data_IF_408668721754
#
_entry.id   IF_408668721754
#
_cell.length_a   1.000
_cell.length_b   1.000
_cell.length_c   1.000
_cell.angle_alpha   90.00
_cell.angle_beta   90.00
_cell.angle_gamma   90.00
#
_symmetry.space_group_name_H-M   'P 1'
#
loop_
_entity.id
_entity.type
_entity.pdbx_description
1 polymer ?
#
# COMPACT_ATOMS: atom_id res chain seq x y z
N UNK A 1 -34.62 -0.83 23.66
CA UNK A 1 -33.94 0.34 23.64
C UNK A 1 -32.94 0.70 24.55
N UNK A 2 -33.46 0.44 26.20
CA UNK A 2 -32.32 1.00 26.56
C UNK A 2 -31.26 0.06 26.73
N UNK A 3 -31.56 -1.59 27.16
CA UNK A 3 -30.18 -2.42 26.89
C UNK A 3 -28.89 -2.04 25.66
N UNK A 4 -29.85 -1.61 24.35
CA UNK A 4 -28.93 -1.55 23.30
C UNK A 4 -28.21 -0.40 23.64
N UNK A 5 -28.48 0.60 24.43
CA UNK A 5 -27.76 1.87 24.39
C UNK A 5 -26.58 1.41 25.85
N UNK A 6 -27.30 0.83 26.56
CA UNK A 6 -25.64 0.38 28.11
C UNK A 6 -24.88 -0.36 26.83
N UNK A 7 -24.93 -0.96 26.20
CA UNK A 7 -23.98 -1.80 25.31
C UNK A 7 -23.24 -1.25 24.64
N UNK A 8 -23.73 -0.35 23.47
CA UNK A 8 -22.82 0.61 22.78
C UNK A 8 -22.10 1.51 24.00
N UNK A 9 -22.41 1.94 24.71
CA UNK A 9 -21.88 2.76 25.50
C UNK A 9 -20.60 1.96 26.62
N UNK A 10 -20.92 0.93 26.88
CA UNK A 10 -20.22 0.07 27.49
C UNK A 10 -18.43 -0.16 26.23
N UNK A 11 -18.99 -0.76 24.83
CA UNK A 11 -18.38 -0.83 23.59
C UNK A 11 -17.20 0.64 23.35
N UNK A 12 -18.45 1.53 23.39
CA UNK A 12 -17.09 2.64 23.11
C UNK A 12 -16.22 3.46 24.35
N UNK A 13 -16.17 2.66 25.28
CA UNK A 13 -15.56 3.32 26.15
C UNK A 13 -14.48 1.80 26.69
N UNK A 14 -14.58 0.78 25.79
CA UNK A 14 -13.64 -0.21 25.83
C UNK A 14 -12.27 0.18 25.55
N UNK A 15 -11.53 0.10 26.49
CA UNK A 15 -10.16 0.43 25.59
C UNK A 15 -9.22 -0.09 24.52
N UNK A 16 -9.66 -1.11 24.45
CA UNK A 16 -8.97 -2.50 23.36
C UNK A 16 -9.71 -1.97 22.24
N UNK A 17 -11.01 -1.43 21.57
CA UNK A 17 -11.93 -1.14 20.97
C UNK A 17 -11.51 0.28 20.51
N UNK A 18 -11.31 0.95 21.59
CA UNK A 18 -10.28 2.43 21.44
C UNK A 18 -9.49 2.53 20.71
N UNK A 19 -8.51 1.18 20.99
CA UNK A 19 -7.07 1.37 20.43
C UNK A 19 -7.27 0.82 19.05
N UNK A 20 -8.06 -0.19 18.90
CA UNK A 20 -8.69 -0.78 17.39
C UNK A 20 -8.83 0.64 16.38
N UNK A 21 -9.60 1.50 16.94
CA UNK A 21 -10.24 2.91 16.17
C UNK A 21 -8.97 3.30 15.84
N UNK A 22 -7.83 3.72 17.08
CA UNK A 22 -6.92 4.60 16.92
C UNK A 22 -5.86 3.85 15.86
N UNK A 23 -5.81 2.67 15.59
CA UNK A 23 -5.15 2.08 14.68
C UNK A 23 -5.41 1.83 13.54
N UNK A 24 -6.82 1.97 13.41
CA UNK A 24 -7.27 2.15 12.05
C UNK A 24 -7.07 3.63 11.25
N UNK A 25 -7.28 4.67 12.32
CA UNK A 25 -6.87 5.88 12.32
C UNK A 25 -5.70 5.86 11.55
N UNK A 26 -4.56 5.68 12.29
CA UNK A 26 -3.28 5.55 11.53
C UNK A 26 -2.74 4.89 10.37
N UNK A 27 -3.94 3.79 10.04
CA UNK A 27 -3.56 3.39 8.89
C UNK A 27 -3.89 4.86 7.87
N UNK A 28 -5.22 5.51 7.99
CA UNK A 28 -5.75 6.26 7.06
C UNK A 28 -4.63 6.85 6.74
N UNK A 29 -4.10 7.30 7.99
CA UNK A 29 -3.40 8.50 8.08
C UNK A 29 -1.92 8.56 7.18
N UNK A 30 -1.03 7.12 7.87
CA UNK A 30 -0.37 6.50 6.82
C UNK A 30 -0.74 6.66 5.34
N UNK A 31 -1.40 6.41 5.11
CA UNK A 31 -2.06 6.53 3.70
C UNK A 31 -1.63 7.33 2.41
N UNK A 32 -2.95 8.58 3.62
CA UNK A 32 -2.66 10.07 2.81
C UNK A 32 -1.21 10.76 3.15
N UNK A 33 -0.03 10.25 3.95
CA UNK A 33 1.03 10.39 3.82
C UNK A 33 1.88 9.95 2.07
N UNK A 34 1.82 8.56 2.43
CA UNK A 34 2.31 7.67 1.56
C UNK A 34 1.87 7.62 -0.21
N UNK A 35 0.80 8.44 -0.21
CA UNK A 35 -0.13 8.04 -1.57
C UNK A 35 0.50 9.47 -2.74
N UNK A 36 0.44 10.39 -2.26
CA UNK A 36 1.15 11.69 -3.24
C UNK A 36 2.64 11.34 -3.46
N UNK A 37 3.63 11.00 -2.18
CA UNK A 37 4.89 10.70 -2.60
C UNK A 37 4.87 9.29 -3.86
N UNK A 38 4.06 8.37 -3.04
CA UNK A 38 4.43 7.20 -4.53
C UNK A 38 3.49 7.78 -5.74
N UNK A 39 2.67 7.89 -5.31
CA UNK A 39 2.72 8.64 -7.13
C UNK A 39 3.00 9.48 -8.11
N UNK A 40 4.05 10.39 -7.34
CA UNK A 40 5.18 11.22 -7.62
C UNK A 40 6.09 10.31 -8.05
N UNK A 41 6.60 9.39 -7.32
CA UNK A 41 7.83 8.49 -7.47
C UNK A 41 7.35 7.40 -8.88
N UNK A 42 6.18 7.00 -8.96
CA UNK A 42 5.84 5.64 -10.27
C UNK A 42 5.74 7.05 -11.04
N UNK A 43 5.41 7.79 -11.23
CA UNK A 43 5.36 8.77 -12.53
C UNK A 43 6.83 9.34 -12.92
N UNK A 44 7.46 9.95 -11.95
CA UNK A 44 8.95 10.07 -12.36
C UNK A 44 9.49 8.37 -13.32
N UNK A 45 9.36 7.52 -12.14
CA UNK A 45 9.93 6.22 -12.98
C UNK A 45 9.82 5.58 -14.29
N UNK A 46 8.18 5.69 -14.55
CA UNK A 46 7.59 5.32 -15.53
C UNK A 46 8.36 6.20 -17.32
N UNK A 47 8.44 7.95 -16.77
CA UNK A 47 8.93 9.23 -17.69
C UNK A 47 10.37 8.30 -17.85
N UNK A 48 10.89 7.92 -16.74
CA UNK A 48 12.28 7.18 -17.23
C UNK A 48 12.57 6.03 -17.62
N UNK A 49 11.70 5.14 -17.58
CA UNK A 49 11.73 3.68 -18.15
C UNK A 49 11.24 4.18 -19.88
N UNK A 50 10.45 4.99 -20.38
CA UNK A 50 10.20 5.63 -21.44
C UNK A 50 11.34 6.49 -21.99
N UNK A 51 11.91 7.06 -21.26
CA UNK A 51 13.13 7.77 -22.02
C UNK A 51 14.58 6.95 -22.44
N UNK A 52 14.78 5.76 -21.46
CA UNK A 52 15.49 5.06 -21.54
C UNK A 52 15.60 3.72 -22.92
N UNK A 53 14.52 3.67 -22.63
CA UNK A 53 13.77 2.17 -23.74
C UNK A 53 12.73 3.04 -24.60
N UNK A 54 12.86 3.74 -25.70
CA UNK A 54 12.25 4.42 -26.64
C UNK A 54 11.08 3.08 -26.97
N UNK A 55 11.28 1.32 -27.20
CA UNK A 55 10.24 0.76 -27.64
C UNK A 55 9.28 1.05 -26.67
N UNK A 56 9.15 1.01 -25.74
CA UNK A 56 8.34 0.99 -24.75
C UNK A 56 7.00 1.99 -25.00
N UNK A 57 7.38 2.90 -25.76
CA UNK A 57 6.11 4.15 -26.35
C UNK A 57 5.41 3.59 -27.17
N UNK A 58 5.64 2.59 -27.89
CA UNK A 58 5.07 1.47 -29.09
C UNK A 58 3.48 1.19 -28.75
N UNK A 59 2.48 1.39 -29.49
CA UNK A 59 1.04 0.96 -29.11
C UNK A 59 0.88 -0.61 -29.01
N UNK A 60 0.28 -1.00 -28.14
CA UNK A 60 0.12 -2.60 -28.45
C UNK A 60 -0.70 -2.77 -29.74
N UNK A 61 -0.35 -3.82 -30.37
CA UNK A 61 -1.20 -4.00 -31.67
C UNK A 61 -2.33 -5.55 -31.54
N UNK A 62 -2.01 -5.71 -30.17
CA UNK A 62 -3.25 -6.84 -30.01
C UNK A 62 -4.16 -6.97 -29.07
N UNK A 63 -4.47 -5.92 -28.36
CA UNK A 63 -5.22 -5.23 -27.17
C UNK A 63 -5.10 -5.97 -26.12
N UNK A 64 -3.46 -6.65 -25.32
CA UNK A 64 -3.32 -7.89 -24.82
C UNK A 64 -4.40 -7.32 -23.57
N UNK A 65 -4.07 -8.78 -22.82
CA UNK A 65 -5.20 -8.95 -21.34
C UNK A 65 -4.24 -9.92 -21.04
N UNK A 66 -3.90 -9.70 -19.52
CA UNK A 66 -3.67 -11.26 -18.48
C UNK A 66 -4.26 -12.09 -18.45
N UNK A 67 -3.71 -13.09 -18.42
CA UNK A 67 -4.21 -14.47 -18.12
C UNK A 67 -4.24 -15.04 -17.26
N UNK A 68 -4.82 -14.72 -15.96
CA UNK A 68 -4.35 -15.52 -14.48
C UNK A 68 -2.80 -14.98 -14.42
N UNK A 69 -2.30 -15.46 -13.36
CA UNK A 69 -0.68 -15.18 -12.90
C UNK A 69 0.27 -14.79 -14.48
N UNK A 70 -0.17 -15.52 -15.81
CA UNK A 70 0.72 -15.63 -16.76
C UNK A 70 -0.08 -14.75 -17.63
N UNK A 71 1.31 -14.10 -18.62
CA UNK A 71 1.06 -13.39 -19.62
C UNK A 71 1.10 -13.84 -21.02
N UNK A 72 1.29 -14.82 -21.19
CA UNK A 72 1.17 -16.13 -22.12
C UNK A 72 0.49 -15.15 -23.54
N UNK A 73 1.03 -15.54 -24.72
CA UNK A 73 0.70 -14.87 -26.05
C UNK A 73 0.57 -13.26 -25.55
N UNK A 74 1.82 -12.83 -25.47
CA UNK A 74 1.56 -11.01 -25.75
C UNK A 74 1.53 -10.31 -27.15
N UNK A 75 1.53 -9.56 -27.19
CA UNK A 75 2.22 -8.74 -28.70
C UNK A 75 3.94 -8.32 -27.91
N UNK A 76 4.44 -8.40 -29.19
CA UNK A 76 6.03 -7.64 -29.13
C UNK A 76 5.90 -6.48 -27.81
N UNK A 77 4.98 -5.22 -28.28
CA UNK A 77 5.13 -3.81 -26.86
C UNK A 77 4.85 -4.35 -25.48
N UNK A 78 3.65 -5.51 -25.11
CA UNK A 78 3.64 -5.56 -24.33
C UNK A 78 4.74 -6.61 -23.79
N UNK A 79 5.17 -7.26 -24.45
CA UNK A 79 6.43 -8.08 -24.00
C UNK A 79 7.58 -7.19 -22.97
N UNK A 80 7.94 -6.51 -23.76
CA UNK A 80 8.82 -5.63 -23.29
C UNK A 80 8.69 -4.47 -22.11
N UNK A 81 7.37 -4.30 -22.08
CA UNK A 81 7.17 -3.95 -20.48
C UNK A 81 7.02 -4.86 -19.71
N UNK A 82 6.57 -6.05 -20.21
CA UNK A 82 6.46 -7.24 -18.81
C UNK A 82 7.68 -7.73 -18.75
N UNK A 83 9.19 -7.33 -19.60
CA UNK A 83 10.56 -7.37 -19.07
C UNK A 83 10.73 -6.52 -18.18
N UNK A 84 10.72 -5.13 -18.41
CA UNK A 84 11.04 -3.73 -17.94
C UNK A 84 10.35 -4.01 -16.42
N UNK A 85 8.81 -4.81 -16.30
CA UNK A 85 8.37 -4.37 -15.00
C UNK A 85 9.60 -5.14 -14.12
N UNK A 86 9.72 -6.77 -14.94
CA UNK A 86 10.45 -7.71 -14.31
C UNK A 86 11.47 -7.54 -13.69
N UNK A 87 12.55 -6.65 -14.38
CA UNK A 87 13.78 -5.98 -14.21
C UNK A 87 14.15 -4.90 -12.74
N UNK A 88 12.75 -4.54 -12.63
CA UNK A 88 12.20 -3.84 -11.48
C UNK A 88 12.00 -4.47 -9.96
N UNK A 89 11.35 -5.60 -10.31
CA UNK A 89 10.68 -6.32 -9.32
C UNK A 89 12.07 -6.81 -7.88
N UNK A 90 11.88 -6.31 -6.51
CA UNK A 90 12.90 -6.58 -5.55
C UNK A 90 13.62 -8.10 -5.45
N UNK A 91 12.54 -9.16 -6.30
CA UNK A 91 12.62 -10.51 -6.26
C UNK A 91 13.46 -11.06 -7.56
N UNK A 92 13.74 -9.90 -8.42
CA UNK A 92 14.64 -10.63 -9.38
C UNK A 92 15.73 -11.28 -9.63
N UNK A 93 16.52 -10.72 -8.57
CA UNK A 93 17.66 -11.20 -8.18
C UNK A 93 17.33 -12.94 -8.04
N UNK A 94 18.20 -13.12 -8.57
CA UNK A 94 18.24 -14.93 -9.30
C UNK A 94 17.41 -15.98 -9.59
N UNK A 95 16.26 -15.61 -10.14
CA UNK A 95 15.73 -16.42 -10.86
C UNK A 95 14.25 -15.73 -11.24
N UNK A 96 13.70 -14.86 -12.36
CA UNK A 96 12.95 -14.20 -12.82
C UNK A 96 11.42 -15.79 -13.12
N UNK A 97 11.36 -16.44 -13.43
CA UNK A 97 10.82 -17.64 -13.37
C UNK A 97 9.65 -17.83 -11.95
N UNK A 98 9.90 -17.16 -10.95
CA UNK A 98 9.00 -17.39 -9.85
C UNK A 98 8.33 -16.20 -8.82
N UNK A 99 8.71 -15.33 -10.40
CA UNK A 99 8.60 -13.44 -9.46
C UNK A 99 6.68 -13.37 -9.63
N UNK A 100 6.11 -13.87 -8.78
CA UNK A 100 4.19 -14.21 -9.07
C UNK A 100 3.81 -13.17 -8.25
N UNK A 101 3.88 -11.98 -10.04
CA UNK A 101 3.38 -10.63 -9.83
C UNK A 101 1.72 -10.90 -10.49
N UNK A 102 0.96 -9.83 -9.86
CA UNK A 102 -0.85 -10.07 -9.98
C UNK A 102 -0.76 -9.32 -11.25
N UNK A 103 -0.60 -10.13 -12.52
CA UNK A 103 -0.94 -9.25 -13.63
C UNK A 103 -2.38 -8.78 -13.80
N UNK A 104 -3.22 -9.88 -13.41
CA UNK A 104 -4.47 -9.29 -13.60
C UNK A 104 -4.87 -8.01 -12.71
N UNK A 105 -4.18 -7.34 -12.37
CA UNK A 105 -4.48 -6.18 -11.94
C UNK A 105 -4.22 -4.87 -12.87
N UNK A 106 -3.48 -5.65 -13.94
CA UNK A 106 -3.03 -4.13 -15.17
C UNK A 106 -3.50 -4.81 -16.26
N UNK A 107 -3.81 -3.63 -17.11
CA UNK A 107 -4.34 -3.38 -18.35
C UNK A 107 -2.88 -2.84 -19.23
N UNK A 108 -2.54 -4.11 -20.02
CA UNK A 108 -1.31 -4.43 -20.49
C UNK A 108 -0.85 -3.05 -22.14
N UNK A 109 -2.04 -2.90 -22.63
CA UNK A 109 -2.00 -1.75 -23.98
C UNK A 109 -1.85 -0.04 -22.80
N UNK A 110 -2.37 0.22 -21.83
CA UNK A 110 -2.22 1.10 -20.93
C UNK A 110 -0.89 1.88 -20.28
N UNK A 111 0.33 0.34 -20.04
CA UNK A 111 1.34 0.72 -20.03
C UNK A 111 2.17 1.99 -20.38
N UNK A 112 2.10 2.07 -21.55
CA UNK A 112 2.50 3.34 -22.01
C UNK A 112 2.29 4.30 -21.71
N UNK A 113 0.82 4.69 -21.08
CA UNK A 113 0.60 6.10 -21.29
C UNK A 113 -0.02 6.28 -19.61
N UNK A 114 -0.19 5.29 -19.04
CA UNK A 114 -0.80 5.11 -17.34
C UNK A 114 0.36 4.72 -16.56
N UNK A 115 1.29 5.70 -15.65
CA UNK A 115 2.07 5.21 -14.66
C UNK A 115 1.69 4.60 -13.80
N UNK A 116 0.22 4.70 -13.40
CA UNK A 116 -0.60 3.47 -12.73
C UNK A 116 -0.61 2.31 -13.03
N UNK A 117 -0.91 1.90 -14.04
CA UNK A 117 -1.09 0.83 -15.11
C UNK A 117 0.23 0.12 -14.23
N UNK A 118 1.69 0.24 -14.69
CA UNK A 118 2.75 0.05 -13.94
C UNK A 118 2.81 -0.46 -12.56
N UNK A 119 2.41 0.81 -11.59
CA UNK A 119 2.28 0.23 -10.76
C UNK A 119 2.21 -0.57 -9.99
N UNK A 120 0.25 -1.11 -10.53
CA UNK A 120 -0.17 -2.50 -10.05
C UNK A 120 0.27 -3.80 -10.34
N UNK A 121 1.44 -3.88 -10.99
CA UNK A 121 1.77 -5.08 -11.04
C UNK A 121 2.47 -5.72 -10.17
N UNK A 122 3.24 -4.54 -9.28
CA UNK A 122 4.05 -4.66 -8.25
C UNK A 122 2.99 -4.81 -7.04
N UNK A 123 2.13 -4.48 -6.82
CA UNK A 123 0.67 -4.51 -5.73
C UNK A 123 -0.20 -6.43 -5.69
N UNK A 124 -0.68 -6.31 -4.50
CA UNK A 124 -1.18 -7.47 -3.93
C UNK A 124 -2.46 -7.60 -4.94
N UNK A 125 -3.23 -8.51 -5.12
CA UNK A 125 -4.39 -8.87 -5.81
C UNK A 125 -5.20 -8.47 -5.38
N UNK A 126 -6.13 -7.81 -6.57
CA UNK A 126 -7.45 -7.37 -6.55
C UNK A 126 -7.64 -5.39 -6.46
N UNK A 127 -6.04 -5.27 -7.23
CA UNK A 127 -6.07 -3.60 -7.86
C UNK A 127 -6.60 -3.17 -8.80
N UNK A 128 -7.43 -4.17 -10.12
CA UNK A 128 -7.64 -4.12 -11.16
C UNK A 128 -8.45 -2.49 -11.74
N UNK A 129 -9.72 -2.63 -10.46
CA UNK A 129 -10.30 -1.13 -10.77
C UNK A 129 -9.80 0.55 -9.99
N UNK A 130 -8.41 0.03 -9.32
CA UNK A 130 -7.43 1.16 -9.01
C UNK A 130 -7.32 2.10 -9.84
N UNK A 131 -7.32 3.29 -9.69
CA UNK A 131 -6.95 4.32 -11.09
C UNK A 131 -5.75 5.29 -10.41
N UNK A 132 -5.70 5.39 -8.98
CA UNK A 132 -4.19 6.22 -8.67
C UNK A 132 -4.23 5.69 -6.86
N UNK A 133 -2.92 6.18 -6.55
CA UNK A 133 -2.30 6.11 -5.65
C UNK A 133 -3.41 5.97 -4.34
N UNK A 134 -4.13 7.39 -4.24
CA UNK A 134 -5.16 8.07 -3.49
C UNK A 134 -6.44 7.11 -3.38
N UNK A 135 -6.69 6.46 -4.32
CA UNK A 135 -7.98 4.79 -3.94
C UNK A 135 -7.37 3.66 -3.50
N UNK A 136 -6.08 3.39 -3.48
CA UNK A 136 -5.40 2.52 -2.28
C UNK A 136 -5.61 2.39 -0.61
N UNK A 137 -6.05 1.20 -0.36
CA UNK A 137 -5.53 1.29 1.16
C UNK A 137 -4.04 1.25 1.54
N UNK A 138 -3.85 1.60 2.81
CA UNK A 138 -2.20 1.47 2.92
C UNK A 138 -1.55 0.55 2.58
N UNK A 139 -2.20 -0.85 2.64
CA UNK A 139 -1.08 -1.87 2.18
C UNK A 139 -0.80 -2.06 0.68
N UNK A 140 -2.06 -1.66 -0.06
CA UNK A 140 -1.32 -1.72 -1.09
C UNK A 140 -0.18 -0.78 -1.85
N UNK A 141 0.04 0.34 -0.70
CA UNK A 141 1.15 1.07 -1.38
C UNK A 141 2.26 0.96 -0.56
N UNK A 142 2.08 0.10 0.74
CA UNK A 142 2.96 -0.69 1.19
C UNK A 142 3.59 -2.08 0.53
N UNK A 143 2.98 -2.49 -0.24
CA UNK A 143 3.51 -3.93 -1.22
C UNK A 143 4.22 -3.48 -2.29
N UNK A 144 3.72 -2.39 -2.66
CA UNK A 144 4.17 -1.57 -4.13
C UNK A 144 6.10 -1.31 -3.71
N UNK A 145 5.98 -0.93 -2.57
CA UNK A 145 7.20 -0.05 -2.16
C UNK A 145 8.19 -1.48 -1.97
N UNK A 146 7.54 -2.38 -0.98
CA UNK A 146 8.93 -3.59 -0.93
C UNK A 146 8.82 -4.79 -2.16
N UNK A 147 7.86 -4.46 -3.52
CA UNK A 147 8.43 -5.32 -4.49
C UNK A 147 8.38 -4.90 -5.31
N UNK A 148 8.85 -3.19 -5.61
CA UNK A 148 9.63 -2.60 -6.86
C UNK A 148 10.76 -1.79 -6.59
N UNK A 149 11.84 -2.02 -7.07
CA UNK A 149 13.28 -1.91 -6.86
C UNK A 149 13.24 0.23 -6.73
N UNK A 150 12.75 0.85 -7.20
CA UNK A 150 12.83 1.97 -7.49
C UNK A 150 12.07 2.37 -6.13
N UNK A 151 12.04 2.05 -5.03
CA UNK A 151 12.31 2.35 -3.90
C UNK A 151 13.38 1.90 -3.16
N UNK A 152 14.41 1.83 -3.31
CA UNK A 152 15.52 0.73 -3.02
C UNK A 152 15.80 1.73 -1.27
N UNK A 153 15.51 2.54 -0.32
CA UNK A 153 15.99 3.21 0.80
C UNK A 153 15.28 2.86 1.79
N UNK A 154 14.40 1.44 1.39
CA UNK A 154 13.30 1.55 2.35
C UNK A 154 13.79 -0.17 3.09
N UNK A 155 13.48 -0.42 4.32
CA UNK A 155 13.96 -1.43 4.87
C UNK A 155 12.70 -2.41 4.56
N UNK A 156 12.75 -3.38 3.81
CA UNK A 156 11.92 -4.79 3.80
C UNK A 156 11.19 -5.40 5.00
N UNK A 157 12.00 -5.11 6.32
CA UNK A 157 11.52 -5.79 7.48
C UNK A 157 10.67 -4.83 7.82
N UNK A 158 11.23 -3.48 8.15
CA UNK A 158 9.87 -2.36 8.74
C UNK A 158 8.56 -2.33 7.95
N UNK A 159 8.69 -2.37 6.10
CA UNK A 159 7.28 -2.64 5.73
C UNK A 159 6.63 -3.88 6.02
N UNK A 160 7.00 -4.96 5.95
CA UNK A 160 6.62 -6.17 6.77
C UNK A 160 5.63 -6.28 7.35
N UNK A 161 6.62 -5.65 8.86
CA UNK A 161 6.12 -5.90 10.33
C UNK A 161 4.91 -4.49 10.19
N UNK A 162 4.85 -3.29 9.58
CA UNK A 162 3.10 -2.52 9.34
C UNK A 162 2.37 -3.31 8.44
N UNK A 163 2.36 -3.99 7.38
CA UNK A 163 1.72 -4.84 7.10
C UNK A 163 1.22 -6.15 7.70
N UNK A 164 1.97 -7.01 8.68
CA UNK A 164 1.85 -7.62 9.51
C UNK A 164 0.60 -7.07 10.32
N UNK A 165 1.13 -6.08 11.27
CA UNK A 165 0.30 -5.30 12.16
C UNK A 165 -1.42 -4.89 11.47
N UNK A 166 -1.13 -4.81 10.10
CA UNK A 166 -2.44 -3.89 9.58
C UNK A 166 -3.49 -4.95 9.44
N UNK A 167 -2.86 -6.45 8.87
CA UNK A 167 -3.56 -7.88 8.73
C UNK A 167 -3.85 -8.46 10.21
N UNK A 168 -3.10 -8.41 11.20
CA UNK A 168 -4.09 -8.50 12.87
C UNK A 168 -5.15 -7.61 13.34
N UNK A 169 -4.76 -6.23 13.12
CA UNK A 169 -6.09 -5.36 12.66
C UNK A 169 -6.89 -5.93 12.03
N UNK A 170 -7.46 -5.89 11.03
CA UNK A 170 -8.34 -6.61 9.89
C UNK A 170 -8.62 -7.89 10.21
N UNK A 171 -8.06 -8.65 10.76
CA UNK A 171 -8.54 -9.86 11.61
C UNK A 171 -9.42 -9.82 12.69
N UNK A 172 -8.91 -9.02 13.63
CA UNK A 172 -9.84 -9.03 14.75
C UNK A 172 -10.87 -9.38 14.80
N UNK A 173 -11.33 -10.00 14.99
CA UNK A 173 -13.23 -10.13 15.20
C UNK A 173 -13.90 -9.57 16.10
N UNK A 174 -12.70 -9.81 17.77
CA UNK A 174 -13.44 -8.66 18.67
C UNK A 174 -13.50 -7.13 18.18
N UNK A 175 -12.90 -6.46 17.51
CA UNK A 175 -12.47 -5.21 16.99
C UNK A 175 -11.83 -4.59 18.19
N UNK A 176 -10.67 -5.48 19.03
CA UNK A 176 -10.12 -5.04 20.05
C UNK A 176 -8.59 -5.28 19.44
N UNK A 177 -7.69 -4.43 20.09
CA UNK A 177 -6.03 -4.31 20.58
C UNK A 177 -6.04 -4.11 21.72
N UNK A 178 -4.47 -4.80 22.58
CA UNK A 178 -4.38 -4.59 23.66
C UNK A 178 -3.28 -3.16 23.95
N UNK A 179 -3.31 -2.66 24.69
CA UNK A 179 -2.01 -1.11 25.05
C UNK A 179 -0.84 -1.77 24.32
N UNK A 180 -0.72 -2.77 24.70
CA UNK A 180 0.87 -3.56 24.76
C UNK A 180 0.89 -3.46 22.69
N UNK A 181 -0.21 -3.85 22.42
CA UNK A 181 -0.30 -4.39 20.78
C UNK A 181 -0.10 -3.24 20.07
N UNK A 182 -1.06 -2.17 20.45
CA UNK A 182 -1.27 -0.69 19.94
C UNK A 182 0.55 0.51 19.87
N UNK A 183 1.23 0.10 21.24
CA UNK A 183 2.22 0.72 21.31
C UNK A 183 3.85 -0.01 20.65
N UNK A 184 3.49 -1.28 20.21
CA UNK A 184 4.21 -1.83 19.40
C UNK A 184 4.22 -1.55 17.61
N UNK A 185 3.01 -1.73 17.43
CA UNK A 185 2.12 -1.04 16.61
C UNK A 185 2.97 0.38 15.65
N UNK A 186 3.02 1.26 16.98
CA UNK A 186 2.90 2.51 16.82
C UNK A 186 4.56 2.79 16.37
N UNK A 187 5.35 1.73 17.64
CA UNK A 187 7.15 1.54 17.44
C UNK A 187 7.37 1.67 15.77
N UNK A 188 6.25 0.41 15.45
CA UNK A 188 7.09 -0.15 13.74
C UNK A 188 6.22 0.90 13.01
N UNK A 189 5.69 1.91 12.82
CA UNK A 189 5.02 3.04 11.87
C UNK A 189 6.09 3.95 12.02
N UNK A 190 6.48 4.16 13.60
CA UNK A 190 7.17 5.56 13.56
C UNK A 190 8.97 5.20 12.84
N UNK A 191 9.27 3.82 13.02
CA UNK A 191 10.02 3.10 12.42
C UNK A 191 10.16 3.13 11.25
N UNK A 192 8.73 2.91 10.18
CA UNK A 192 8.94 3.02 9.27
C UNK A 192 8.84 4.46 8.21
N UNK A 193 7.83 5.23 9.02
CA UNK A 193 8.31 6.96 8.56
C UNK A 193 9.18 7.81 8.65
N UNK A 194 10.67 6.78 9.46
CA UNK A 194 11.72 7.81 9.78
C UNK A 194 12.07 7.23 8.21
N UNK A 195 12.36 6.46 7.50
CA UNK A 195 12.88 6.16 6.13
C UNK A 195 12.52 7.28 5.00
N UNK A 196 11.39 8.28 4.94
CA UNK A 196 11.29 8.69 4.58
C UNK A 196 11.01 10.42 5.37
N UNK A 197 12.47 10.45 5.99
CA UNK A 197 12.51 12.02 6.14
C UNK A 197 12.69 13.24 5.70
N UNK A 198 13.44 12.65 3.95
CA UNK A 198 13.07 13.68 2.98
C UNK A 198 11.88 13.76 2.35
N UNK A 199 10.72 13.67 2.87
CA UNK A 199 9.42 13.38 2.15
C UNK A 199 8.81 14.28 3.45
N UNK A 200 8.34 15.68 2.84
CA UNK A 200 7.42 16.70 3.59
C UNK A 200 6.38 15.96 4.19
N UNK A 201 5.44 15.49 3.47
CA UNK A 201 4.40 15.07 3.19
C UNK A 201 4.13 14.20 4.36
N UNK A 202 5.26 13.21 4.65
CA UNK A 202 5.40 12.03 5.90
C UNK A 202 5.99 12.57 6.74
N UNK A 203 6.25 14.12 7.06
CA UNK A 203 6.21 14.52 8.24
C UNK A 203 5.02 15.11 9.09
N UNK A 204 4.06 15.52 8.04
CA UNK A 204 2.70 16.19 8.82
C UNK A 204 2.31 14.94 9.73
N UNK A 205 2.78 13.68 8.71
CA UNK A 205 1.98 12.25 9.22
C UNK A 205 2.44 12.00 10.24
N UNK A 206 3.47 11.83 10.82
CA UNK A 206 4.38 11.80 12.09
C UNK A 206 3.65 12.12 13.29
N UNK A 207 3.84 13.71 13.15
CA UNK A 207 2.35 14.30 13.67
C UNK A 207 1.42 13.68 14.10
N UNK A 208 0.44 13.69 12.96
CA UNK A 208 -0.42 13.51 13.14
C UNK A 208 -0.94 11.91 13.54
N UNK A 209 -0.10 11.08 13.38
CA UNK A 209 -0.28 9.73 14.55
C UNK A 209 0.20 9.82 15.56
N UNK A 210 1.34 10.32 16.47
CA UNK A 210 1.52 11.49 17.65
C UNK A 210 0.56 11.51 18.26
N UNK A 211 -0.19 12.31 17.64
CA UNK A 211 -1.37 12.66 18.01
C UNK A 211 -2.91 12.11 18.65
N UNK A 212 -3.07 10.94 17.36
CA UNK A 212 -4.09 10.05 17.83
C UNK A 212 -3.75 9.44 18.56
N UNK A 213 -2.30 9.05 19.36
CA UNK A 213 -2.10 8.33 20.41
C UNK A 213 -2.29 8.76 21.52
N UNK A 214 -1.99 10.02 21.32
CA UNK A 214 -2.23 10.52 22.95
C UNK A 214 -3.75 11.34 23.54
N UNK A 215 -4.70 11.06 22.02
CA UNK A 215 -6.26 11.25 22.14
C UNK A 215 -6.51 10.19 23.58
N UNK A 216 -6.99 11.15 24.35
CA UNK A 216 -7.44 10.51 25.59
C UNK A 216 -9.23 10.41 25.02
N UNK A 217 -9.80 8.88 25.70
CA UNK A 217 -11.23 8.54 25.04
C UNK A 217 -11.86 9.71 25.71
N UNK A 218 -12.65 10.81 25.16
CA UNK A 218 -14.01 11.50 25.66
C UNK A 218 -14.97 10.26 26.11
N UNK A 219 -15.11 10.10 27.27
CA UNK A 219 -16.26 9.04 28.31
C UNK A 219 -17.32 9.74 27.64
N UNK A 220 -17.97 8.42 26.38
CA UNK A 220 -19.32 8.58 26.32
C UNK A 220 -20.57 8.27 27.82
N UNK A 221 -20.81 9.10 28.28
CA UNK A 221 -22.25 9.30 29.24
C UNK A 221 -23.09 9.39 28.87
N UNK A 222 -23.96 8.20 28.68
CA UNK A 222 -24.91 8.77 28.64
C UNK A 222 -26.23 9.50 30.12
N UNK A 223 -26.72 9.86 29.67
CA UNK A 223 -27.78 10.74 30.78
C UNK A 223 -29.43 10.13 30.58
#
# INVERSE_FOLDING_TARGET
>A
AILWTVELVARLNNRGYINWLKAGRCLLVLKEGLHPFIDKCIRDFHGDLLNQKPQLRNPCQASCKPKGKNVSSLCKDCTEWTTAILEHHKLSEGNTRHVNLNWDNCVPPSWRTDHWELAKAYMPRGQVSVKGAAQCDASALLYLIINCDNFPNVDEKSVKEVIQFRNELMHSSELNVTDEWMRRYQNSLKKLLQQFNNVPEIETVKQQIDEVSMFACVSVVVH
#
